data_IF_987384028294
#
_entry.id   IF_987384028294
#
_cell.length_a   1.000
_cell.length_b   1.000
_cell.length_c   1.000
_cell.angle_alpha   90.00
_cell.angle_beta   90.00
_cell.angle_gamma   90.00
#
_symmetry.space_group_name_H-M   'P 1'
#
loop_
_entity.id
_entity.type
_entity.pdbx_description
1 polymer ?
#
# COMPACT_ATOMS: atom_id res chain seq x y z
N UNK A 1 -33.90 0.60 8.98
CA UNK A 1 -32.04 0.82 8.58
C UNK A 1 -30.96 1.35 8.15
N UNK A 2 -30.08 2.06 7.81
CA UNK A 2 -29.44 2.91 7.09
C UNK A 2 -28.14 2.35 6.58
N UNK A 3 -27.62 2.79 5.49
CA UNK A 3 -26.20 2.44 4.60
C UNK A 3 -25.51 3.45 4.71
N UNK A 4 -24.44 3.35 4.88
CA UNK A 4 -23.68 4.45 4.74
C UNK A 4 -22.77 4.03 3.72
N UNK A 5 -22.31 4.71 2.45
CA UNK A 5 -21.30 4.34 1.51
C UNK A 5 -19.84 4.98 1.59
N UNK A 6 -19.32 4.13 1.15
CA UNK A 6 -17.86 5.00 1.43
C UNK A 6 -17.06 4.18 0.27
N UNK A 7 -16.24 5.35 -0.47
CA UNK A 7 -15.19 4.96 -1.50
C UNK A 7 -13.99 3.76 -1.28
N UNK A 8 -13.77 3.20 -1.68
CA UNK A 8 -12.62 1.58 -1.01
C UNK A 8 -13.40 1.35 -0.14
N UNK A 9 -12.56 1.15 1.38
CA UNK A 9 -12.81 0.07 2.38
C UNK A 9 -12.51 1.65 3.57
N UNK A 10 -14.16 0.86 4.19
CA UNK A 10 -14.43 1.93 5.11
C UNK A 10 -13.67 2.00 6.62
N UNK A 11 -12.33 0.99 6.72
CA UNK A 11 -11.61 1.08 8.17
C UNK A 11 -10.09 1.94 7.54
N UNK A 12 -10.05 1.94 5.98
CA UNK A 12 -8.83 2.75 5.98
C UNK A 12 -9.21 4.29 5.39
N UNK A 13 -8.60 5.25 5.93
CA UNK A 13 -8.44 6.24 5.61
C UNK A 13 -10.11 7.16 5.47
N UNK A 14 -11.07 6.16 5.93
CA UNK A 14 -12.11 6.71 5.76
C UNK A 14 -12.97 7.62 6.95
N UNK A 15 -13.95 8.76 6.64
CA UNK A 15 -14.35 9.37 7.26
C UNK A 15 -15.63 8.57 7.84
N UNK A 16 -15.98 6.98 7.89
CA UNK A 16 -17.14 6.47 8.40
C UNK A 16 -16.46 6.36 9.87
N UNK A 17 -15.60 6.70 9.87
CA UNK A 17 -15.43 6.02 11.51
C UNK A 17 -15.25 6.93 12.72
N UNK A 18 -15.55 8.39 12.13
CA UNK A 18 -16.07 9.36 12.75
C UNK A 18 -17.01 9.18 12.62
N UNK A 19 -18.12 8.79 11.74
CA UNK A 19 -19.47 8.65 12.18
C UNK A 19 -20.31 7.35 12.95
N UNK A 20 -19.33 6.62 12.87
CA UNK A 20 -19.51 4.95 13.69
C UNK A 20 -19.38 5.71 15.32
N UNK A 21 -17.71 6.44 15.76
CA UNK A 21 -18.06 7.14 16.69
C UNK A 21 -18.74 7.93 17.45
N UNK A 22 -19.49 8.66 16.75
CA UNK A 22 -20.84 9.44 16.96
C UNK A 22 -21.50 8.84 17.27
N UNK A 23 -22.06 8.05 16.74
CA UNK A 23 -23.64 6.87 16.28
C UNK A 23 -23.18 6.40 17.72
N UNK A 24 -21.97 5.73 17.85
CA UNK A 24 -22.05 4.92 19.32
C UNK A 24 -22.12 5.12 20.58
N UNK A 25 -21.67 6.82 20.79
CA UNK A 25 -21.74 7.79 21.90
C UNK A 25 -22.93 8.13 21.81
N UNK A 26 -23.80 8.56 20.83
CA UNK A 26 -25.19 9.30 21.21
C UNK A 26 -26.31 8.19 20.46
N UNK A 27 -26.32 6.95 20.43
CA UNK A 27 -27.30 6.40 20.19
C UNK A 27 -26.58 4.78 20.53
N UNK A 28 -26.52 4.30 21.87
CA UNK A 28 -25.68 2.95 22.09
C UNK A 28 -25.95 1.89 21.59
N UNK A 29 -27.64 2.12 21.86
CA UNK A 29 -28.51 1.33 21.21
C UNK A 29 -28.61 0.74 19.93
N UNK A 30 -28.10 1.61 18.62
CA UNK A 30 -27.77 1.48 17.29
C UNK A 30 -26.72 0.60 17.50
N UNK A 31 -26.97 -0.86 16.44
CA UNK A 31 -25.78 -1.61 16.06
C UNK A 31 -25.22 -0.98 14.94
N UNK A 32 -23.38 -1.11 14.74
CA UNK A 32 -23.22 -0.62 13.73
C UNK A 32 -22.03 -1.54 13.15
N UNK A 33 -22.30 -1.93 12.33
CA UNK A 33 -22.01 -2.63 11.11
C UNK A 33 -20.63 -2.67 10.19
N UNK A 34 -19.91 -3.40 9.87
CA UNK A 34 -18.49 -2.15 8.71
C UNK A 34 -18.35 -3.75 8.00
N UNK A 35 -19.21 -3.33 6.69
CA UNK A 35 -18.27 -3.92 5.45
C UNK A 35 -17.45 -3.98 5.15
N UNK A 36 -16.39 -4.74 4.84
CA UNK A 36 -15.13 -4.43 3.95
C UNK A 36 -15.16 -4.09 2.50
N UNK A 37 -14.08 -3.18 2.30
CA UNK A 37 -14.46 -3.18 0.65
C UNK A 37 -12.99 -2.96 0.17
N UNK A 38 -12.63 -2.93 -1.16
CA UNK A 38 -11.39 -2.93 -1.57
C UNK A 38 -10.73 -1.55 -1.73
N UNK A 39 -9.55 -1.93 -0.51
CA UNK A 39 -8.63 -0.23 -0.75
C UNK A 39 -8.05 0.09 -1.91
N UNK A 40 -7.81 1.53 -2.01
CA UNK A 40 -7.36 2.67 -3.03
C UNK A 40 -5.89 2.12 -3.83
N UNK A 41 -5.29 1.60 -2.46
CA UNK A 41 -3.72 0.91 -2.89
C UNK A 41 -4.05 -0.64 -3.64
N UNK A 42 -4.89 -1.13 -3.23
CA UNK A 42 -5.36 -2.58 -3.33
C UNK A 42 -5.42 -2.78 -4.96
N UNK A 43 -6.70 -2.09 -4.99
CA UNK A 43 -7.21 -1.38 -6.35
C UNK A 43 -5.86 -1.24 -7.31
N UNK A 44 -5.25 -0.26 -6.71
CA UNK A 44 -4.12 0.65 -7.67
C UNK A 44 -3.25 -1.10 -8.00
N UNK A 45 -3.04 -1.49 -6.86
CA UNK A 45 -1.65 -2.73 -7.16
C UNK A 45 -1.96 -3.49 -8.07
N UNK A 46 -3.59 -3.92 -8.39
CA UNK A 46 -4.17 -4.67 -9.04
C UNK A 46 -4.45 -4.29 -10.70
N UNK A 47 -4.35 -2.89 -10.76
CA UNK A 47 -4.66 -2.36 -12.00
C UNK A 47 -3.67 -1.73 -13.02
N UNK A 48 -2.07 -1.76 -11.88
CA UNK A 48 -0.82 -1.23 -12.39
C UNK A 48 0.07 -3.34 -12.54
N UNK A 49 -0.46 -3.68 -12.14
CA UNK A 49 -0.40 -5.48 -12.08
C UNK A 49 0.83 -5.33 -11.49
N UNK A 50 1.20 -4.75 -10.33
CA UNK A 50 2.37 -5.16 -9.29
C UNK A 50 1.72 -5.48 -7.81
N UNK A 51 2.33 -6.77 -7.69
CA UNK A 51 2.30 -7.09 -6.00
C UNK A 51 2.69 -6.35 -5.04
N UNK A 52 1.90 -6.18 -4.26
CA UNK A 52 1.98 -5.03 -2.83
C UNK A 52 3.23 -6.23 -2.10
N UNK A 53 3.16 -7.34 -1.94
CA UNK A 53 4.40 -7.93 -1.08
C UNK A 53 4.09 -9.35 -1.96
N UNK A 54 5.31 -9.92 -1.80
CA UNK A 54 5.26 -11.42 -2.12
C UNK A 54 6.10 -12.03 -0.71
N UNK A 55 5.99 -13.19 -0.51
CA UNK A 55 6.05 -14.27 0.18
C UNK A 55 6.27 -13.24 1.65
N UNK A 56 7.41 -13.00 2.10
CA UNK A 56 7.55 -12.39 3.68
C UNK A 56 8.01 -10.91 4.09
N UNK A 57 7.68 -10.17 2.71
CA UNK A 57 8.12 -8.91 2.25
C UNK A 57 7.10 -7.89 3.04
N UNK A 58 7.29 -6.47 3.42
CA UNK A 58 6.53 -6.20 4.17
C UNK A 58 6.67 -4.46 3.59
N UNK A 59 5.02 -4.38 3.53
CA UNK A 59 4.28 -3.07 2.96
C UNK A 59 4.29 -1.95 4.52
N UNK A 60 4.40 -0.55 3.56
CA UNK A 60 4.18 0.45 4.69
C UNK A 60 2.91 1.77 3.56
N UNK A 61 1.70 1.68 4.02
CA UNK A 61 1.13 2.35 3.42
C UNK A 61 1.19 3.72 4.75
N UNK A 62 1.62 5.19 3.70
CA UNK A 62 1.66 6.32 4.20
C UNK A 62 1.48 7.64 3.68
N UNK A 63 0.64 8.40 4.04
CA UNK A 63 0.52 9.77 3.34
C UNK A 63 1.80 10.72 3.06
N UNK A 64 2.25 10.76 2.25
CA UNK A 64 2.96 11.54 1.33
C UNK A 64 3.39 12.59 2.02
N UNK A 65 2.54 13.43 2.73
CA UNK A 65 2.89 15.19 3.66
C UNK A 65 3.59 14.45 4.49
N UNK A 66 4.23 13.61 5.44
CA UNK A 66 5.24 13.42 6.44
C UNK A 66 6.52 14.08 5.83
N UNK A 67 6.33 13.66 4.44
CA UNK A 67 7.79 14.39 3.74
C UNK A 67 8.57 13.66 3.80
N UNK A 68 9.71 13.86 2.70
CA UNK A 68 10.86 13.10 1.86
C UNK A 68 11.48 12.54 2.71
N UNK A 69 11.98 13.12 4.08
CA UNK A 69 12.81 12.27 5.11
C UNK A 69 12.14 11.29 6.13
N UNK A 70 10.72 11.42 5.77
CA UNK A 70 10.31 10.46 6.85
C UNK A 70 9.99 8.78 5.48
N UNK A 71 10.16 9.58 4.19
CA UNK A 71 10.09 8.79 3.36
C UNK A 71 11.20 7.77 2.73
N UNK A 72 12.13 8.73 2.92
CA UNK A 72 13.71 8.04 2.52
C UNK A 72 14.04 7.28 3.70
N UNK A 73 13.84 7.28 5.40
CA UNK A 73 13.83 6.07 6.12
C UNK A 73 12.79 4.96 6.32
N UNK A 74 11.83 4.84 5.74
CA UNK A 74 10.90 4.05 5.31
C UNK A 74 11.48 3.06 4.55
N UNK A 75 12.01 3.68 3.21
CA UNK A 75 12.53 2.83 2.13
C UNK A 75 13.42 1.58 2.75
N UNK A 76 14.38 2.67 3.55
CA UNK A 76 15.45 1.41 4.45
C UNK A 76 14.74 -0.02 5.31
N UNK A 77 13.30 0.75 5.84
CA UNK A 77 12.83 0.08 6.60
C UNK A 77 11.70 -1.36 5.74
N UNK A 78 10.82 -0.64 4.55
CA UNK A 78 10.02 -1.96 4.14
C UNK A 78 10.48 -1.96 2.79
N UNK A 79 9.90 -3.03 2.46
CA UNK A 79 9.99 -3.75 0.99
C UNK A 79 9.31 -3.04 -0.21
N UNK A 80 7.81 -2.90 0.31
CA UNK A 80 7.07 -1.86 -0.78
C UNK A 80 6.59 -0.79 0.17
N UNK A 81 6.70 0.44 -0.44
CA UNK A 81 5.92 1.89 0.09
C UNK A 81 4.67 1.83 -0.18
N UNK A 82 3.82 2.31 0.09
CA UNK A 82 2.30 2.76 -0.74
C UNK A 82 2.34 4.40 -0.12
N UNK A 83 2.70 5.22 -0.89
CA UNK A 83 2.77 6.90 -1.01
C UNK A 83 1.15 7.48 -1.39
N UNK A 84 0.42 7.57 -0.11
CA UNK A 84 -0.95 7.73 -0.11
C UNK A 84 -0.84 9.56 -0.77
N UNK A 85 -1.88 10.29 -1.32
CA UNK A 85 -2.07 11.77 -1.36
C UNK A 85 -0.51 12.57 -1.89
N UNK A 86 0.11 11.89 -2.51
CA UNK A 86 1.44 12.20 -2.95
C UNK A 86 1.64 13.92 -3.72
N UNK A 87 0.30 13.39 -4.36
CA UNK A 87 0.22 15.06 -5.09
C UNK A 87 1.15 16.32 -4.80
N UNK A 88 1.10 17.17 -3.32
CA UNK A 88 1.33 18.34 -3.15
C UNK A 88 3.56 17.95 -2.85
N UNK A 89 3.62 16.72 -2.99
CA UNK A 89 5.01 16.63 -2.94
C UNK A 89 5.52 15.55 -3.97
N UNK A 90 5.03 15.48 -5.30
CA UNK A 90 5.18 15.06 -6.33
C UNK A 90 6.95 15.05 -6.50
N UNK A 91 7.05 16.44 -7.09
CA UNK A 91 8.63 16.20 -7.70
C UNK A 91 9.88 15.98 -6.62
N UNK A 92 9.35 16.66 -5.55
CA UNK A 92 10.19 15.84 -4.09
C UNK A 92 10.56 14.32 -3.56
N UNK A 93 9.38 13.64 -4.11
CA UNK A 93 9.47 12.47 -3.93
C UNK A 93 9.97 11.69 -5.32
N UNK A 94 10.08 12.33 -6.43
CA UNK A 94 10.50 11.63 -7.55
C UNK A 94 12.31 12.29 -7.47
N UNK A 95 12.65 13.39 -6.70
CA UNK A 95 14.08 13.54 -7.08
C UNK A 95 14.37 12.47 -5.63
N UNK A 96 14.23 11.97 -4.48
CA UNK A 96 14.47 11.06 -3.96
C UNK A 96 14.66 9.51 -4.64
N UNK A 97 13.60 9.24 -5.08
CA UNK A 97 13.01 8.20 -5.89
C UNK A 97 14.56 7.95 -6.49
N UNK A 98 14.77 8.88 -7.31
CA UNK A 98 16.31 9.25 -8.55
C UNK A 98 17.23 9.04 -7.63
N UNK A 99 17.27 9.48 -6.43
CA UNK A 99 18.71 9.36 -5.78
C UNK A 99 18.68 7.71 -4.88
N UNK A 100 17.80 7.69 -5.16
CA UNK A 100 17.36 5.82 -4.35
C UNK A 100 18.00 4.96 -5.34
N UNK A 101 17.67 5.99 -7.13
CA UNK A 101 17.66 4.66 -8.14
C UNK A 101 16.09 3.80 -7.70
N UNK A 102 15.24 4.30 -7.58
CA UNK A 102 13.82 3.23 -7.29
C UNK A 102 12.70 3.84 -8.44
N UNK A 103 12.96 4.97 -9.27
CA UNK A 103 12.07 5.68 -10.35
C UNK A 103 11.74 4.35 -11.07
N UNK A 104 12.72 3.39 -11.53
CA UNK A 104 12.30 2.34 -12.36
C UNK A 104 11.34 0.87 -12.17
N UNK A 105 11.36 0.89 -10.66
CA UNK A 105 10.67 0.01 -9.70
C UNK A 105 9.45 1.05 -8.59
N UNK A 106 9.03 2.21 -9.31
CA UNK A 106 8.31 3.13 -8.71
C UNK A 106 6.74 2.62 -10.00
N UNK A 107 5.63 3.21 -9.50
CA UNK A 107 4.12 3.45 -10.39
C UNK A 107 3.26 3.91 -10.16
N UNK A 108 2.70 5.60 -10.82
CA UNK A 108 2.00 6.15 -10.12
C UNK A 108 0.50 5.70 -10.63
N UNK A 109 -0.47 5.56 -10.22
CA UNK A 109 -1.60 5.82 -10.14
C UNK A 109 -2.79 6.61 -9.46
N UNK A 110 -3.73 7.29 -11.22
CA UNK A 110 -4.63 8.23 -10.38
C UNK A 110 -6.20 7.95 -10.73
N UNK A 111 -6.92 8.10 -10.11
CA UNK A 111 -8.20 8.04 -10.17
C UNK A 111 -8.57 6.48 -10.63
N UNK A 112 -8.58 5.59 -9.62
CA UNK A 112 -8.33 4.06 -9.95
C UNK A 112 -9.62 3.86 -9.54
N UNK A 113 -9.94 3.19 -10.61
CA UNK A 113 -11.81 2.29 -10.84
C UNK A 113 -12.96 3.73 -11.40
N UNK A 114 -12.02 4.84 -11.72
CA UNK A 114 -13.02 5.75 -12.49
C UNK A 114 -12.74 5.70 -14.45
N UNK A 115 -13.34 6.30 -14.92
CA UNK A 115 -13.06 6.13 -16.67
C UNK A 115 -11.56 7.35 -16.53
N UNK A 116 -11.40 8.11 -15.90
CA UNK A 116 -10.35 9.07 -16.31
C UNK A 116 -9.09 8.27 -15.25
N UNK A 117 -9.05 7.01 -14.82
CA UNK A 117 -7.83 6.27 -14.58
C UNK A 117 -6.53 6.13 -14.89
N UNK A 118 -5.51 6.77 -14.51
CA UNK A 118 -4.15 6.37 -15.19
C UNK A 118 -3.18 5.83 -14.62
N UNK A 119 -2.48 4.98 -15.05
CA UNK A 119 -1.20 3.94 -14.68
C UNK A 119 0.05 4.84 -15.28
N UNK A 120 0.90 5.05 -14.87
CA UNK A 120 2.47 5.76 -15.52
C UNK A 120 3.52 4.72 -14.98
N UNK A 121 3.96 3.97 -15.26
CA UNK A 121 5.26 3.07 -14.99
C UNK A 121 6.64 3.95 -15.09
N UNK A 122 6.53 4.84 -15.86
CA UNK A 122 7.88 6.00 -16.19
C UNK A 122 7.53 7.23 -14.64
N UNK A 123 7.82 6.95 -13.91
CA UNK A 123 7.36 8.12 -13.39
C UNK A 123 8.26 9.25 -13.47
N UNK A 124 9.10 9.02 -13.67
CA UNK A 124 10.21 10.44 -13.90
C UNK A 124 9.48 11.24 -15.23
N UNK A 125 8.73 11.05 -16.03
CA UNK A 125 7.65 11.61 -17.23
C UNK A 125 6.93 13.03 -16.57
N UNK A 126 6.55 12.20 -14.89
CA UNK A 126 5.43 13.14 -14.37
C UNK A 126 6.10 14.74 -13.86
N UNK A 127 7.29 14.81 -13.82
CA UNK A 127 7.79 15.98 -13.05
C UNK A 127 7.46 17.51 -13.74
N UNK A 128 7.61 18.02 -12.92
CA UNK A 128 6.12 19.67 -12.98
C UNK A 128 4.63 19.35 -13.63
N UNK A 129 4.16 17.74 -13.82
CA UNK A 129 2.78 17.07 -14.27
C UNK A 129 2.13 18.08 -13.16
N UNK A 130 0.69 18.61 -13.49
CA UNK A 130 -0.28 18.74 -12.32
C UNK A 130 -1.30 17.49 -12.26
N UNK A 131 -1.03 16.53 -11.13
CA UNK A 131 -1.84 15.18 -11.31
C UNK A 131 -2.82 15.70 -9.98
N UNK A 132 -3.93 14.50 -10.52
CA UNK A 132 -5.01 14.22 -9.51
C UNK A 132 -5.15 14.44 -8.28
N UNK A 133 -5.86 14.85 -6.86
CA UNK A 133 -5.81 14.71 -5.86
C UNK A 133 -6.00 13.18 -5.12
N UNK A 134 -6.75 12.48 -5.84
CA UNK A 134 -6.59 11.16 -5.56
C UNK A 134 -5.71 10.16 -6.41
N UNK A 135 -4.84 10.07 -6.28
CA UNK A 135 -3.34 9.44 -6.75
C UNK A 135 -2.16 9.11 -5.39
N UNK A 136 -1.73 8.00 -6.06
CA UNK A 136 -0.89 7.16 -4.92
C UNK A 136 0.61 6.93 -5.82
N UNK A 137 1.45 6.48 -5.51
CA UNK A 137 2.60 6.03 -5.98
C UNK A 137 3.19 4.64 -4.72
N UNK A 138 3.06 3.85 -5.78
CA UNK A 138 3.56 2.44 -5.32
C UNK A 138 5.40 2.52 -5.71
N UNK A 139 6.01 2.20 -4.67
CA UNK A 139 7.52 1.67 -4.58
C UNK A 139 7.97 0.73 -4.31
N UNK A 140 8.58 0.11 -5.30
CA UNK A 140 9.32 -1.16 -4.60
C UNK A 140 10.65 -0.97 -4.75
N UNK A 141 11.32 -1.52 -3.18
CA UNK A 141 12.71 -1.54 -2.95
C UNK A 141 13.19 -3.16 -2.89
N UNK A 142 13.76 -3.60 -3.93
CA UNK A 142 14.21 -4.58 -4.11
C UNK A 142 15.99 -4.33 -3.27
N UNK A 143 16.32 -3.57 -3.30
CA UNK A 143 18.06 -3.44 -2.77
C UNK A 143 17.68 -3.25 -1.08
N UNK A 144 16.47 -3.46 -0.25
CA UNK A 144 16.30 -3.68 0.61
C UNK A 144 17.13 -4.44 1.26
N UNK A 145 18.36 -4.39 2.53
CA UNK A 145 18.64 -5.11 3.20
C UNK A 145 17.73 -5.93 4.16
N UNK A 146 17.48 -7.03 3.90
CA UNK A 146 16.50 -7.90 4.97
C UNK A 146 17.29 -8.87 5.93
N UNK A 147 16.78 -8.67 7.20
CA UNK A 147 17.35 -9.28 8.30
C UNK A 147 17.25 -10.78 8.22
N UNK A 148 17.42 -11.78 9.03
CA UNK A 148 17.40 -12.98 8.72
C UNK A 148 15.94 -13.24 9.28
N UNK A 149 15.43 -14.20 8.42
CA UNK A 149 14.05 -14.49 8.23
C UNK A 149 14.04 -16.10 9.37
N UNK A 150 13.42 -15.64 10.88
CA UNK A 150 13.18 -17.04 11.37
C UNK A 150 11.27 -17.40 11.12
N UNK A 151 11.30 -18.27 10.24
CA UNK A 151 10.83 -19.12 9.83
C UNK A 151 9.87 -20.35 10.88
N UNK A 152 8.71 -19.71 11.33
CA UNK A 152 7.90 -20.65 12.50
C UNK A 152 7.51 -21.84 12.07
N UNK A 153 7.82 -22.62 10.98
CA UNK A 153 7.46 -23.91 10.76
C UNK A 153 8.41 -24.51 9.80
N UNK A 154 9.56 -25.17 10.66
CA UNK A 154 10.34 -26.05 9.95
C UNK A 154 9.27 -27.30 9.47
N UNK A 155 9.47 -27.41 8.19
CA UNK A 155 8.93 -28.76 7.88
C UNK A 155 9.32 -30.13 8.26
N UNK A 156 8.88 -30.38 8.94
CA UNK A 156 9.30 -31.97 9.78
C UNK A 156 9.90 -32.70 8.50
N UNK A 157 11.56 -32.89 8.60
CA UNK A 157 12.01 -33.45 7.84
C UNK A 157 11.41 -35.09 7.48
N UNK A 158 11.07 -35.43 6.08
CA UNK A 158 10.74 -36.45 6.26
C UNK A 158 11.17 -37.17 6.57
N UNK A 159 11.20 -38.38 7.61
CA UNK A 159 12.25 -39.43 8.25
C UNK A 159 12.17 -40.55 7.32
N UNK A 160 13.40 -40.93 6.60
CA UNK A 160 13.82 -42.38 5.85
C UNK A 160 12.47 -43.28 5.98
N UNK A 161 11.86 -43.75 5.53
CA UNK A 161 11.01 -45.03 5.68
C UNK A 161 11.86 -46.37 6.00
N UNK A 162 11.75 -46.98 6.85
CA UNK A 162 12.63 -48.06 7.13
C UNK A 162 12.48 -49.16 5.77
N UNK A 163 12.20 -48.78 4.82
CA UNK A 163 12.00 -50.10 3.73
C UNK A 163 13.06 -50.03 2.96
N UNK A 164 14.47 -49.81 3.20
CA UNK A 164 15.48 -49.75 2.42
C UNK A 164 16.53 -50.10 2.98
N UNK A 165 16.54 -51.49 3.56
CA UNK A 165 17.05 -52.35 4.34
C UNK A 165 16.89 -53.83 4.31
N UNK A 166 16.84 -54.46 3.32
CA UNK A 166 16.14 -55.87 3.06
C UNK A 166 16.90 -56.29 1.61
#
# INVERSE_FOLDING_TARGET
>A
DVAFLVEGDASTYSTFRHLARAVRELAPEVEVETIPGVSSFAAAAAVADVALAEEDETVAVIPAAYGTTVIDHLLDEFDTLVLMKVKPLLDEVLDLLERRELLATSCFIEKVGAPEQRVVHDVASLRGEKVNYLSLMLVQNPKRARGELRRGCRKRAQQPTAEALS
#
